data_IF_440587920446
#
_entry.id   IF_440587920446
#
_cell.length_a   1.000
_cell.length_b   1.000
_cell.length_c   1.000
_cell.angle_alpha   90.00
_cell.angle_beta   90.00
_cell.angle_gamma   90.00
#
_symmetry.space_group_name_H-M   'P 1'
#
loop_
_entity.id
_entity.type
_entity.pdbx_description
1 polymer ?
#
# COMPACT_ATOMS: atom_id res chain seq x y z
N UNK A 1 5.56 -31.62 22.97
CA UNK A 1 6.04 -30.73 23.42
C UNK A 1 7.50 -30.14 22.23
N UNK A 2 6.92 -28.34 21.31
CA UNK A 2 8.21 -28.20 21.05
C UNK A 2 8.82 -27.99 21.52
N UNK A 3 10.67 -28.00 20.66
CA UNK A 3 11.99 -27.78 21.34
C UNK A 3 11.96 -26.26 20.96
N UNK A 4 12.48 -25.39 22.30
CA UNK A 4 13.18 -23.98 22.43
C UNK A 4 13.64 -23.80 20.93
N UNK A 5 13.41 -22.40 20.60
CA UNK A 5 14.14 -21.73 19.17
C UNK A 5 15.31 -21.63 19.27
N UNK A 6 16.31 -21.63 18.48
CA UNK A 6 17.55 -20.99 18.69
C UNK A 6 17.33 -19.74 18.81
N UNK A 7 18.69 -19.14 19.38
CA UNK A 7 18.39 -17.38 19.65
C UNK A 7 18.33 -16.61 18.20
N UNK A 8 19.31 -17.23 17.19
CA UNK A 8 19.03 -16.59 15.67
C UNK A 8 17.54 -16.66 15.14
N UNK A 9 16.64 -17.77 15.58
CA UNK A 9 15.82 -18.11 15.39
C UNK A 9 14.29 -17.13 16.00
N UNK A 10 14.39 -16.83 17.00
CA UNK A 10 13.75 -15.66 18.30
C UNK A 10 13.96 -14.56 17.39
N UNK A 11 15.63 -14.12 16.65
CA UNK A 11 15.85 -12.83 16.70
C UNK A 11 15.09 -12.24 15.58
N UNK A 12 15.44 -13.25 14.20
CA UNK A 12 14.51 -13.21 12.93
C UNK A 12 13.16 -13.50 13.39
N UNK A 13 12.20 -13.94 14.10
CA UNK A 13 10.87 -14.02 14.16
C UNK A 13 10.43 -12.22 15.38
N UNK A 14 11.10 -11.80 16.12
CA UNK A 14 11.36 -10.45 16.72
C UNK A 14 11.17 -9.91 15.71
N UNK A 15 12.31 -9.44 14.48
CA UNK A 15 12.46 -8.48 13.95
C UNK A 15 11.09 -8.36 12.49
N UNK A 16 10.58 -10.00 12.08
CA UNK A 16 9.87 -10.34 11.37
C UNK A 16 8.53 -9.30 12.36
N UNK A 17 7.91 -9.84 13.54
CA UNK A 17 6.64 -9.22 14.00
C UNK A 17 6.85 -7.66 13.96
N UNK A 18 8.36 -7.00 13.87
CA UNK A 18 8.16 -5.50 13.80
C UNK A 18 7.89 -4.69 13.13
N UNK A 19 8.20 -5.75 11.53
CA UNK A 19 8.17 -5.25 10.51
C UNK A 19 6.96 -5.63 9.63
N UNK A 20 6.15 -6.72 10.29
CA UNK A 20 5.09 -6.94 9.52
C UNK A 20 3.80 -6.74 10.50
N UNK A 21 3.79 -6.52 11.97
CA UNK A 21 3.17 -6.10 12.77
C UNK A 21 2.72 -4.54 13.22
N UNK A 22 4.24 -4.08 13.47
CA UNK A 22 4.20 -2.73 14.02
C UNK A 22 4.38 -1.53 12.96
N UNK A 23 5.09 -1.80 12.19
CA UNK A 23 5.90 -0.41 11.05
C UNK A 23 4.99 -0.53 10.02
N UNK A 24 3.82 -1.30 9.55
CA UNK A 24 2.51 -0.82 8.68
C UNK A 24 1.40 0.14 9.39
N UNK A 25 1.41 0.54 10.69
CA UNK A 25 0.59 0.78 11.50
C UNK A 25 1.48 2.41 11.35
N UNK A 26 2.61 2.18 11.49
CA UNK A 26 3.29 3.67 11.91
C UNK A 26 3.10 4.65 10.49
N UNK A 27 3.95 3.55 9.59
CA UNK A 27 3.86 4.01 8.35
C UNK A 27 2.42 4.88 7.70
N UNK A 28 1.46 3.65 8.10
CA UNK A 28 -0.17 4.44 7.71
C UNK A 28 -0.60 5.66 8.11
N UNK A 29 0.08 5.94 10.02
CA UNK A 29 -0.32 6.79 10.34
C UNK A 29 0.57 8.27 10.06
N UNK A 30 1.98 8.42 9.61
CA UNK A 30 2.44 8.82 8.69
C UNK A 30 1.54 9.38 7.14
N UNK A 31 1.35 8.25 6.51
CA UNK A 31 0.57 8.34 5.27
C UNK A 31 -0.40 9.34 5.28
N UNK A 32 -1.31 8.66 6.13
CA UNK A 32 -3.02 9.14 6.32
C UNK A 32 -2.49 10.99 7.05
N UNK A 33 -1.52 11.15 7.48
CA UNK A 33 -0.92 13.01 7.70
C UNK A 33 -0.93 13.35 6.31
N UNK A 34 0.22 12.85 5.87
CA UNK A 34 0.72 13.51 4.29
C UNK A 34 -0.28 13.59 3.12
N UNK A 35 -1.57 12.56 3.12
CA UNK A 35 -2.40 11.95 2.47
C UNK A 35 -3.77 11.84 3.18
N UNK A 36 -4.18 12.85 3.60
CA UNK A 36 -6.05 12.56 4.55
C UNK A 36 -7.00 11.63 3.83
N UNK A 37 -7.26 10.78 4.13
CA UNK A 37 -8.57 9.68 3.57
C UNK A 37 -9.46 10.59 2.43
N UNK A 38 -10.09 11.44 3.01
CA UNK A 38 -11.10 12.20 2.61
C UNK A 38 -10.27 13.06 1.16
N UNK A 39 -9.37 13.19 1.32
CA UNK A 39 -8.49 14.10 0.31
C UNK A 39 -7.92 12.90 -0.39
N UNK A 40 -7.62 12.06 -0.47
CA UNK A 40 -6.59 10.98 -0.87
C UNK A 40 -7.29 10.73 -2.76
N UNK A 41 -8.34 10.34 -2.70
CA UNK A 41 -8.62 10.29 -4.43
C UNK A 41 -8.58 11.34 -4.92
N UNK A 42 -8.57 13.05 -4.64
CA UNK A 42 -8.19 13.92 -5.28
C UNK A 42 -6.75 14.14 -5.61
N UNK A 43 -5.61 13.86 -4.48
CA UNK A 43 -4.55 14.06 -4.33
C UNK A 43 -3.70 13.00 -5.49
N UNK A 44 -4.41 11.17 -5.52
CA UNK A 44 -4.36 10.72 -6.40
C UNK A 44 -4.21 10.99 -8.07
N UNK A 45 -5.37 11.98 -7.98
CA UNK A 45 -6.28 12.05 -9.72
C UNK A 45 -4.81 13.23 -10.23
N UNK A 46 -4.30 14.44 -9.18
CA UNK A 46 -3.93 15.23 -9.49
C UNK A 46 -2.20 15.14 -9.62
N UNK A 47 -1.94 14.04 -9.27
CA UNK A 47 -0.71 13.05 -9.40
C UNK A 47 -0.47 11.80 -10.15
N UNK A 48 -1.59 12.13 -11.18
CA UNK A 48 -1.89 11.05 -11.85
C UNK A 48 -0.36 10.79 -12.98
N UNK A 49 -0.08 11.45 -13.60
CA UNK A 49 0.79 11.68 -14.71
C UNK A 49 2.05 10.57 -13.76
N UNK A 50 2.66 11.52 -12.84
CA UNK A 50 3.67 10.67 -11.82
C UNK A 50 3.30 9.00 -11.70
N UNK A 51 1.85 9.10 -11.12
CA UNK A 51 1.92 7.50 -10.69
C UNK A 51 1.74 6.80 -12.22
N UNK A 52 1.81 7.60 -12.95
CA UNK A 52 1.36 6.60 -14.36
C UNK A 52 2.95 6.16 -14.89
N UNK A 53 3.33 6.99 -14.79
CA UNK A 53 5.92 6.95 -15.12
C UNK A 53 6.15 6.17 -14.17
N UNK A 54 5.19 6.14 -13.01
CA UNK A 54 5.80 4.71 -11.90
C UNK A 54 5.17 3.79 -12.12
N UNK A 55 3.95 3.24 -12.75
CA UNK A 55 3.80 2.07 -13.43
C UNK A 55 4.47 1.92 -14.55
N UNK A 56 4.81 2.71 -15.55
CA UNK A 56 5.45 2.50 -17.14
C UNK A 56 6.86 2.04 -16.34
N UNK A 57 7.36 2.67 -15.28
CA UNK A 57 8.78 1.96 -14.62
C UNK A 57 8.69 0.67 -14.00
N UNK A 58 7.15 -0.15 -13.93
CA UNK A 58 7.44 -0.97 -12.77
C UNK A 58 7.87 -1.21 -11.92
N UNK A 59 7.87 -0.15 -10.90
CA UNK A 59 7.40 0.59 -9.12
C UNK A 59 6.55 0.38 -9.19
N UNK A 60 5.64 0.63 -9.37
CA UNK A 60 4.03 0.15 -9.26
C UNK A 60 3.51 -1.02 -10.20
N UNK A 61 3.11 -2.33 -9.64
CA UNK A 61 2.48 -3.11 -10.03
C UNK A 61 1.07 -2.81 -10.87
N UNK A 62 0.52 -4.06 -11.52
CA UNK A 62 -1.00 -3.52 -11.84
C UNK A 62 -1.81 -3.95 -10.86
N UNK A 63 -1.82 -4.92 -9.64
CA UNK A 63 -2.28 -4.65 -8.75
C UNK A 63 -2.34 -3.59 -7.82
N UNK A 64 -1.43 -3.10 -7.71
CA UNK A 64 -1.07 -1.87 -6.33
C UNK A 64 -1.45 -0.49 -7.44
N UNK A 65 -1.45 -0.99 -8.89
CA UNK A 65 -2.37 0.39 -9.57
C UNK A 65 -4.08 0.31 -9.57
N UNK A 66 -4.45 -0.86 -9.49
CA UNK A 66 -5.66 -1.46 -9.11
C UNK A 66 -6.39 -0.99 -7.82
N UNK A 67 -5.36 -0.90 -7.03
CA UNK A 67 -5.74 -0.08 -5.51
C UNK A 67 -5.65 1.21 -5.36
N UNK A 68 -4.82 2.28 -6.50
CA UNK A 68 -4.86 3.65 -6.11
C UNK A 68 -6.05 4.32 -7.30
N UNK A 69 -6.39 3.13 -8.97
CA UNK A 69 -7.50 3.34 -9.79
C UNK A 69 -8.00 2.25 -10.09
N UNK A 70 -9.02 2.12 -9.46
CA UNK A 70 -10.30 0.78 -9.40
C UNK A 70 -11.00 1.03 -10.77
N UNK A 71 -10.87 -0.04 -11.00
CA UNK A 71 -11.85 -0.15 -12.97
C UNK A 71 -13.10 0.83 -12.27
N UNK A 72 -13.38 2.03 -12.85
CA UNK A 72 -14.74 2.35 -13.16
C UNK A 72 -15.41 1.19 -13.79
N UNK A 73 -16.51 0.74 -13.49
CA UNK A 73 -17.03 -0.37 -13.58
C UNK A 73 -18.19 -0.50 -15.05
N UNK A 74 -17.61 -0.22 -15.65
CA UNK A 74 -17.45 0.16 -17.08
C UNK A 74 -16.94 -1.06 -17.42
N UNK A 75 -17.62 -2.54 -17.93
CA UNK A 75 -16.85 -3.61 -18.35
C UNK A 75 -16.51 -3.22 -20.11
N UNK A 76 -15.13 -4.00 -20.30
CA UNK A 76 -14.56 -4.10 -20.72
C UNK A 76 -14.69 -4.40 -22.38
N UNK A 77 -15.97 -4.27 -22.54
CA UNK A 77 -16.51 -4.85 -23.78
C UNK A 77 -17.43 -4.09 -24.84
N UNK A 78 -17.39 -2.60 -23.90
CA UNK A 78 -17.97 -1.37 -25.34
C UNK A 78 -17.07 -0.73 -26.21
N UNK A 79 -15.82 -1.59 -26.80
CA UNK A 79 -15.24 -0.85 -27.80
C UNK A 79 -15.09 -1.62 -29.00
N UNK A 80 -16.65 -2.23 -30.00
CA UNK A 80 -15.84 -1.96 -31.40
C UNK A 80 -17.93 -2.50 -31.34
N UNK A 81 -18.72 -1.74 -32.08
CA UNK A 81 -20.34 -2.05 -32.48
C UNK A 81 -21.15 -1.57 -31.30
N UNK A 82 -21.49 -0.31 -31.48
CA UNK A 82 -22.89 0.34 -31.65
C UNK A 82 -22.43 1.81 -31.50
N UNK A 83 -22.22 2.44 -32.39
CA UNK A 83 -22.67 3.78 -32.90
C UNK A 83 -24.30 3.62 -32.89
N UNK A 84 -24.94 3.99 -32.13
CA UNK A 84 -26.56 3.84 -31.85
C UNK A 84 -27.10 4.29 -30.30
N UNK A 85 -27.30 5.36 -30.52
CA UNK A 85 -28.57 5.97 -28.97
C UNK A 85 -28.15 6.12 -27.51
N UNK A 86 -28.00 7.30 -27.20
CA UNK A 86 -28.02 7.27 -26.08
C UNK A 86 -29.29 7.95 -25.47
N UNK A 87 -29.98 6.69 -25.28
CA UNK A 87 -31.86 6.80 -25.02
C UNK A 87 -31.71 7.65 -23.43
N UNK A 88 -31.99 8.43 -23.30
CA UNK A 88 -32.02 9.84 -22.30
C UNK A 88 -33.20 8.65 -20.58
N UNK A 89 -33.51 7.09 -20.62
CA UNK A 89 -34.57 6.88 -19.96
C UNK A 89 -33.79 6.01 -18.90
N UNK A 90 -32.43 5.76 -18.50
CA UNK A 90 -32.31 5.21 -17.67
C UNK A 90 -32.81 4.74 -15.77
N UNK A 91 -32.72 6.17 -16.12
CA UNK A 91 -33.38 6.99 -14.57
C UNK A 91 -35.00 6.65 -14.20
N UNK A 92 -35.68 6.37 -14.77
CA UNK A 92 -36.78 6.04 -14.87
C UNK A 92 -37.81 4.48 -14.34
N UNK A 93 -36.55 3.82 -14.07
CA UNK A 93 -37.11 2.36 -13.96
C UNK A 93 -36.86 1.72 -12.74
N UNK A 94 -36.38 1.97 -11.88
CA UNK A 94 -36.20 2.04 -10.35
C UNK A 94 -37.07 3.55 -9.07
N UNK A 95 -38.20 2.62 -8.83
CA UNK A 95 -39.04 3.73 -8.06
C UNK A 95 -38.13 3.06 -6.59
N UNK A 96 -36.71 4.15 -6.32
CA UNK A 96 -36.67 4.08 -4.82
C UNK A 96 -36.73 5.56 -4.04
N UNK A 97 -37.58 5.40 -3.07
CA UNK A 97 -38.02 6.33 -1.81
C UNK A 97 -36.67 6.01 -1.29
N UNK A 98 -36.50 7.39 -0.40
CA UNK A 98 -35.64 8.02 0.81
C UNK A 98 -34.95 6.69 1.65
N UNK A 99 -33.45 7.24 1.59
CA UNK A 99 -32.53 7.19 2.83
C UNK A 99 -32.66 5.88 3.68
N UNK A 100 -31.74 5.05 3.45
CA UNK A 100 -30.88 3.96 4.79
C UNK A 100 -32.02 2.93 5.22
N UNK A 101 -31.27 1.73 4.82
CA UNK A 101 -30.80 0.48 5.90
C UNK A 101 -29.95 -0.42 4.91
N UNK A 102 -28.75 -0.24 5.73
CA UNK A 102 -27.87 -1.35 4.59
C UNK A 102 -28.31 -3.07 5.95
N UNK A 103 -28.92 -3.55 5.02
CA UNK A 103 -28.96 -4.98 5.21
C UNK A 103 -28.77 -6.36 4.54
N UNK A 104 -28.01 -7.52 4.90
CA UNK A 104 -27.79 -8.78 4.19
C UNK A 104 -26.93 -9.25 2.62
N UNK A 105 -26.86 -8.10 1.83
CA UNK A 105 -26.74 -8.20 0.20
C UNK A 105 -25.06 -7.95 0.47
N UNK A 106 -24.48 -7.48 1.57
CA UNK A 106 -22.76 -7.23 1.91
C UNK A 106 -22.75 -8.55 1.98
N UNK A 107 -23.22 -9.88 2.38
CA UNK A 107 -22.42 -11.43 2.74
C UNK A 107 -22.27 -12.51 1.07
N UNK A 108 -22.81 -12.08 0.52
CA UNK A 108 -22.68 -12.75 -1.03
C UNK A 108 -21.47 -12.59 -1.92
N UNK A 109 -21.53 -11.70 -2.57
CA UNK A 109 -20.27 -11.02 -3.45
C UNK A 109 -19.20 -10.42 -2.95
N UNK A 110 -18.65 -11.09 -2.03
CA UNK A 110 -17.19 -11.11 -1.32
C UNK A 110 -16.23 -12.24 -2.44
N UNK A 111 -16.38 -12.78 -3.71
CA UNK A 111 -15.76 -13.50 -4.29
C UNK A 111 -15.77 -13.00 -5.72
N UNK A 112 -14.88 -12.33 -6.16
CA UNK A 112 -14.59 -11.98 -7.60
C UNK A 112 -15.82 -11.20 -8.62
N UNK A 113 -15.81 -10.23 -8.36
CA UNK A 113 -16.46 -8.94 -9.30
C UNK A 113 -15.73 -7.46 -9.10
N UNK A 114 -15.17 -6.76 -9.83
CA UNK A 114 -14.68 -5.56 -10.36
C UNK A 114 -14.87 -5.09 -9.37
N UNK A 115 -13.56 -4.30 -8.02
CA UNK A 115 -14.19 -2.98 -6.82
C UNK A 115 -14.55 -2.06 -7.67
N UNK A 116 -15.59 -1.79 -7.48
CA UNK A 116 -16.33 -0.21 -7.82
C UNK A 116 -15.62 0.35 -6.45
N UNK A 117 -14.50 0.93 -6.33
CA UNK A 117 -14.12 1.54 -5.68
C UNK A 117 -13.58 2.92 -5.34
N UNK A 118 -13.71 3.79 -4.00
CA UNK A 118 -12.76 4.93 -3.47
C UNK A 118 -11.20 4.26 -3.18
N UNK A 119 -10.34 4.80 -3.54
CA UNK A 119 -9.06 4.22 -3.30
C UNK A 119 -9.34 4.63 -1.73
N UNK A 120 -8.60 3.53 -0.65
CA UNK A 120 -8.78 3.85 0.82
C UNK A 120 -7.17 3.41 1.36
N UNK A 121 -6.67 4.03 2.03
CA UNK A 121 -5.54 4.05 3.15
C UNK A 121 -5.82 2.82 3.31
N UNK A 122 -6.31 2.29 4.01
CA UNK A 122 -6.17 0.54 4.77
C UNK A 122 -6.38 -0.59 3.71
N UNK A 123 -6.28 -0.86 2.43
CA UNK A 123 -5.82 -1.35 1.45
C UNK A 123 -4.84 -1.42 1.38
N UNK A 124 -3.85 -0.39 1.30
CA UNK A 124 -2.66 -0.41 0.86
C UNK A 124 -1.53 -0.81 1.91
N UNK A 125 -0.64 -1.49 0.61
CA UNK A 125 1.05 -2.20 1.69
C UNK A 125 1.65 -1.60 2.14
N UNK A 126 2.53 -1.46 3.15
CA UNK A 126 3.84 -0.60 3.00
C UNK A 126 4.32 -0.19 2.13
N UNK A 127 4.93 -0.76 1.10
CA UNK A 127 6.02 -0.64 0.20
C UNK A 127 5.12 0.43 -0.70
N UNK A 128 3.68 -0.19 -1.26
CA UNK A 128 2.71 0.97 -1.80
C UNK A 128 2.76 2.27 -1.29
N UNK A 129 2.36 2.57 0.47
CA UNK A 129 2.59 3.98 1.01
C UNK A 129 3.93 4.41 0.98
N UNK A 130 5.09 3.38 1.27
CA UNK A 130 5.98 4.61 1.31
C UNK A 130 6.58 4.73 -0.20
N UNK A 131 6.09 3.90 -1.28
CA UNK A 131 6.37 4.48 -2.66
C UNK A 131 5.52 6.27 -3.17
N UNK A 132 4.16 5.93 -2.32
CA UNK A 132 3.74 7.03 -2.90
C UNK A 132 3.85 8.65 -2.05
N UNK A 133 4.49 8.05 -0.53
CA UNK A 133 5.25 9.52 -0.11
C UNK A 133 6.56 9.94 -0.86
N UNK A 134 7.32 8.71 -0.80
CA UNK A 134 8.60 9.37 -1.64
C UNK A 134 8.50 10.24 -3.06
N UNK A 135 7.52 9.43 -3.63
CA UNK A 135 7.39 10.23 -5.37
C UNK A 135 6.34 11.68 -5.01
N UNK A 136 5.59 11.81 -4.14
CA UNK A 136 4.14 12.77 -4.29
C UNK A 136 4.48 13.82 -2.86
N UNK A 137 5.13 13.70 -2.18
CA UNK A 137 5.69 14.69 -0.98
C UNK A 137 7.15 14.99 -1.21
N UNK A 138 6.97 16.02 -0.21
CA UNK A 138 8.72 16.53 -0.14
C UNK A 138 9.83 15.91 1.09
N UNK A 139 9.45 14.56 0.79
CA UNK A 139 10.58 13.82 2.26
C UNK A 139 11.83 13.84 2.03
N UNK A 140 12.57 14.08 2.87
CA UNK A 140 13.99 14.25 2.34
C UNK A 140 14.26 12.98 1.55
N UNK A 141 15.27 12.84 0.95
CA UNK A 141 15.82 11.57 0.26
C UNK A 141 17.06 10.91 1.10
N UNK A 142 17.06 9.90 1.77
CA UNK A 142 18.40 9.32 2.10
C UNK A 142 19.87 9.73 0.98
N UNK A 143 20.95 9.97 1.70
CA UNK A 143 22.36 10.61 1.27
C UNK A 143 22.39 8.92 -0.22
N UNK A 144 22.33 7.78 -0.01
CA UNK A 144 22.43 6.84 -1.39
C UNK A 144 20.95 6.74 -1.61
N UNK A 145 19.92 7.20 -1.38
CA UNK A 145 18.66 6.81 -2.42
C UNK A 145 17.73 6.13 -1.15
N UNK A 146 16.37 5.80 -1.75
CA UNK A 146 15.54 5.18 -1.03
C UNK A 146 15.62 3.32 -1.50
N UNK A 147 16.90 2.96 -2.16
CA UNK A 147 16.70 1.45 -2.59
C UNK A 147 18.37 0.98 -2.24
N UNK A 148 18.66 1.90 -1.29
CA UNK A 148 19.59 1.20 -0.35
C UNK A 148 19.74 1.54 1.19
N UNK A 149 20.15 1.10 1.96
CA UNK A 149 20.62 1.22 3.88
C UNK A 149 20.92 2.87 3.75
N UNK A 150 20.15 3.44 4.39
CA UNK A 150 20.54 4.88 5.38
C UNK A 150 21.78 4.68 6.28
N UNK A 151 22.28 5.90 6.21
CA UNK A 151 23.25 5.77 7.19
C UNK A 151 22.52 6.19 8.38
N UNK A 152 23.14 5.90 9.90
CA UNK A 152 22.78 5.60 11.05
C UNK A 152 22.27 6.95 11.87
N UNK A 153 23.24 7.86 11.12
CA UNK A 153 22.74 9.31 11.65
C UNK A 153 22.08 10.06 10.92
N UNK A 154 21.15 9.40 9.54
CA UNK A 154 19.95 10.20 8.75
C UNK A 154 18.69 10.12 9.96
N UNK A 155 18.17 10.83 10.29
CA UNK A 155 16.87 10.15 11.28
C UNK A 155 15.45 11.30 10.79
N UNK A 156 15.42 11.61 9.92
CA UNK A 156 14.42 11.86 9.10
C UNK A 156 13.45 11.22 8.56
N UNK A 157 12.19 11.63 8.21
CA UNK A 157 11.28 10.64 7.64
C UNK A 157 11.70 9.30 6.54
N UNK A 158 12.41 10.81 5.68
CA UNK A 158 12.30 9.48 4.55
C UNK A 158 13.72 8.38 4.21
N UNK A 159 15.08 8.41 5.37
CA UNK A 159 15.28 7.52 5.78
C UNK A 159 15.03 6.52 6.68
N UNK A 160 14.13 6.78 7.57
CA UNK A 160 13.31 6.05 8.05
C UNK A 160 12.26 4.94 7.19
N UNK A 161 11.64 5.63 6.54
CA UNK A 161 10.97 4.93 5.50
C UNK A 161 11.71 3.41 4.62
N UNK A 162 12.81 4.61 4.10
CA UNK A 162 13.95 3.61 3.49
C UNK A 162 14.53 2.22 4.31
N UNK A 163 14.86 2.62 5.56
CA UNK A 163 15.12 1.68 6.47
C UNK A 163 13.94 0.66 6.81
N UNK A 164 12.85 0.71 6.76
CA UNK A 164 11.87 -0.18 6.81
C UNK A 164 11.78 -0.74 5.51
N UNK A 165 11.94 -0.27 4.73
CA UNK A 165 11.48 -1.22 3.67
C UNK A 165 13.01 -1.98 3.41
N UNK A 166 14.03 -1.60 3.46
CA UNK A 166 14.95 -2.42 3.29
C UNK A 166 15.34 -3.59 4.16
N UNK A 167 14.88 -3.69 5.24
CA UNK A 167 14.99 -4.77 6.11
C UNK A 167 13.80 -5.62 5.74
N UNK A 168 12.30 -5.27 5.45
CA UNK A 168 11.65 -5.85 4.61
C UNK A 168 11.63 -6.61 3.51
N UNK A 169 12.62 -5.84 2.85
CA UNK A 169 13.45 -6.97 1.80
C UNK A 169 14.66 -7.84 2.36
N UNK A 170 15.14 -7.73 3.35
CA UNK A 170 16.17 -8.31 3.91
C UNK A 170 15.36 -9.50 3.94
N UNK A 171 14.26 -9.54 5.26
CA UNK A 171 14.08 -11.17 5.30
C UNK A 171 12.60 -11.05 4.77
N UNK A 172 12.52 -10.88 3.62
CA UNK A 172 11.42 -11.51 2.29
C UNK A 172 13.03 -12.70 1.62
N UNK A 173 13.63 -12.24 1.64
CA UNK A 173 14.94 -13.04 0.73
C UNK A 173 15.81 -13.59 1.79
N UNK A 174 15.38 -14.02 2.83
CA UNK A 174 16.06 -14.44 3.90
C UNK A 174 16.12 -15.92 3.93
N UNK A 175 17.01 -16.69 3.30
CA UNK A 175 16.72 -18.73 3.38
C UNK A 175 16.73 -18.98 4.66
N UNK A 176 17.28 -18.92 5.48
CA UNK A 176 17.48 -19.98 6.49
C UNK A 176 16.69 -19.36 8.23
N UNK A 177 15.87 -18.80 8.54
CA UNK A 177 14.98 -17.49 9.01
C UNK A 177 15.56 -17.22 10.41
N UNK A 178 17.03 -17.50 10.32
CA UNK A 178 17.80 -16.93 11.26
C UNK A 178 18.44 -15.87 11.34
N UNK A 179 19.13 -15.11 11.89
CA UNK A 179 19.38 -13.71 12.06
C UNK A 179 20.40 -14.05 13.38
N UNK A 180 21.71 -13.33 13.34
CA UNK A 180 22.57 -13.08 14.23
C UNK A 180 22.46 -12.04 15.19
N UNK A 181 22.42 -12.14 16.27
CA UNK A 181 22.07 -11.03 17.17
C UNK A 181 22.85 -9.28 16.61
N UNK A 182 23.97 -9.58 16.43
CA UNK A 182 24.72 -8.15 15.81
C UNK A 182 23.96 -7.53 14.63
N UNK A 183 23.28 -8.18 13.95
CA UNK A 183 22.90 -8.02 12.80
C UNK A 183 21.11 -7.17 13.27
N UNK A 184 20.26 -8.79 14.22
CA UNK A 184 19.35 -7.99 15.05
C UNK A 184 19.54 -6.71 15.73
N UNK A 185 20.73 -6.37 16.33
CA UNK A 185 20.54 -5.05 17.19
C UNK A 185 20.81 -3.91 16.39
N UNK A 186 21.30 -4.06 15.37
CA UNK A 186 21.97 -3.11 14.50
C UNK A 186 20.12 -2.60 13.78
N UNK A 187 19.56 -3.68 13.64
CA UNK A 187 18.39 -3.67 12.38
C UNK A 187 17.22 -2.80 13.49
N UNK A 188 16.98 -3.22 15.00
CA UNK A 188 16.08 -3.34 15.71
C UNK A 188 16.24 -1.90 15.67
N UNK A 189 17.22 -1.35 16.51
CA UNK A 189 18.18 0.42 16.80
C UNK A 189 17.71 1.17 15.62
N UNK A 190 18.13 1.10 14.47
CA UNK A 190 17.74 1.37 13.37
C UNK A 190 16.18 1.72 12.93
N UNK A 191 15.16 0.88 13.42
CA UNK A 191 13.62 1.04 13.20
C UNK A 191 12.78 1.35 14.36
N UNK A 192 13.38 0.79 15.48
CA UNK A 192 12.65 1.28 17.02
C UNK A 192 12.95 2.81 17.47
N UNK A 193 13.50 3.48 16.62
CA UNK A 193 14.34 4.61 17.15
C UNK A 193 12.94 5.64 16.96
#
# INVERSE_FOLDING_TARGET
MMAPLLEEEENYVRLALLLKGVSPRAVRIYFDREFPPNHLPSTLNTNYNTLYDLKLKKVLNQAQWNLLFPRNGVPDSITSDVTGELNSNIFDVIGVPDFITFDVIDVINYNSFDVIGVPVSTTFDVTLMICLIRNLTSVTQPINGFDSLPLPVETTPGPDLARIKWYRNILAHHDSNKMATGDFNTAWSNISS
#
